data_IF_922589529770
#
_entry.id   IF_922589529770
#
_cell.length_a   1.000
_cell.length_b   1.000
_cell.length_c   1.000
_cell.angle_alpha   90.00
_cell.angle_beta   90.00
_cell.angle_gamma   90.00
#
_symmetry.space_group_name_H-M   'P 1'
#
loop_
_entity.id
_entity.type
_entity.pdbx_description
1 polymer ?
#
# COMPACT_ATOMS: atom_id res chain seq x y z
N UNK A 1 -20.86 6.49 3.79
CA UNK A 1 -19.33 6.82 3.36
C UNK A 1 -19.83 8.09 2.28
N UNK A 2 -19.09 9.41 1.76
CA UNK A 2 -19.74 9.94 0.54
C UNK A 2 -19.80 9.24 -0.54
N UNK A 3 -20.35 9.41 -1.56
CA UNK A 3 -20.05 8.95 -2.90
C UNK A 3 -19.09 9.57 -3.76
N UNK A 4 -18.14 9.15 -4.12
CA UNK A 4 -16.86 10.23 -4.28
C UNK A 4 -17.48 10.30 -6.17
N UNK A 5 -17.14 11.20 -6.42
CA UNK A 5 -18.40 11.75 -8.02
C UNK A 5 -17.46 11.60 -8.77
N UNK A 6 -17.61 11.05 -10.43
CA UNK A 6 -16.63 10.82 -11.17
C UNK A 6 -15.58 12.54 -11.06
N UNK A 7 -15.59 13.54 -11.33
CA UNK A 7 -15.10 14.34 -11.62
C UNK A 7 -14.40 14.51 -10.25
N UNK A 8 -14.56 14.03 -9.17
CA UNK A 8 -13.37 13.64 -7.98
C UNK A 8 -12.46 12.01 -8.08
N UNK A 9 -12.89 11.52 -8.81
CA UNK A 9 -12.26 10.32 -9.09
C UNK A 9 -10.88 10.80 -10.36
N UNK A 10 -11.13 11.44 -11.07
CA UNK A 10 -10.50 12.26 -11.82
C UNK A 10 -9.49 13.25 -11.41
N UNK A 11 -9.79 13.38 -10.59
CA UNK A 11 -8.95 14.68 -9.83
C UNK A 11 -7.69 13.84 -9.26
N UNK A 12 -8.18 12.59 -8.57
CA UNK A 12 -7.69 12.12 -7.54
C UNK A 12 -6.35 11.42 -8.61
N UNK A 13 -7.03 10.97 -9.23
CA UNK A 13 -6.09 9.93 -10.13
C UNK A 13 -5.01 10.91 -11.39
N UNK A 14 -5.43 12.04 -11.45
CA UNK A 14 -4.66 13.02 -12.49
C UNK A 14 -3.05 13.05 -12.03
N UNK A 15 -3.14 13.47 -10.95
CA UNK A 15 -0.94 13.35 -10.24
C UNK A 15 -0.74 12.07 -10.22
N UNK A 16 -1.50 10.12 -9.76
CA UNK A 16 -0.92 9.25 -10.02
C UNK A 16 -0.57 8.96 -11.52
N UNK A 17 -1.82 9.24 -12.30
CA UNK A 17 -1.48 9.07 -13.90
C UNK A 17 0.07 9.76 -14.42
N UNK A 18 -0.32 10.69 -13.80
CA UNK A 18 1.35 11.38 -14.25
C UNK A 18 2.47 11.45 -13.41
N UNK A 19 2.11 10.37 -13.03
CA UNK A 19 3.35 9.71 -11.91
C UNK A 19 3.90 8.99 -12.16
N UNK A 20 3.20 7.61 -12.69
CA UNK A 20 2.86 5.97 -12.92
C UNK A 20 3.56 6.54 -14.58
N UNK A 21 4.25 5.66 -15.05
CA UNK A 21 4.94 5.63 -16.77
C UNK A 21 3.71 4.79 -17.26
N UNK A 22 3.14 3.68 -17.13
CA UNK A 22 2.47 3.32 -17.92
C UNK A 22 0.69 2.62 -16.91
N UNK A 23 -0.15 2.28 -17.67
CA UNK A 23 -1.33 2.31 -17.02
C UNK A 23 -1.44 0.69 -16.87
N UNK A 24 -2.28 0.24 -16.03
CA UNK A 24 -2.49 -0.93 -15.96
C UNK A 24 -3.12 -1.83 -16.88
N UNK A 25 -2.45 -3.02 -17.47
CA UNK A 25 -2.56 -3.53 -18.60
C UNK A 25 -4.11 -4.48 -18.69
N UNK A 26 -4.77 -4.10 -19.93
CA UNK A 26 -6.18 -4.68 -20.05
C UNK A 26 -5.98 -6.14 -19.59
N UNK A 27 -4.99 -7.21 -19.73
CA UNK A 27 -4.87 -8.46 -19.45
C UNK A 27 -4.94 -8.71 -17.63
N UNK A 28 -4.13 -7.67 -16.92
CA UNK A 28 -4.63 -7.44 -16.09
C UNK A 28 -5.94 -7.60 -15.19
N UNK A 29 -6.44 -6.77 -16.12
CA UNK A 29 -8.23 -6.58 -15.59
C UNK A 29 -8.89 -7.66 -15.92
N UNK A 30 -8.62 -8.10 -17.41
CA UNK A 30 -9.58 -9.15 -17.62
C UNK A 30 -9.42 -10.50 -17.01
N UNK A 31 -8.32 -10.79 -16.15
CA UNK A 31 -8.33 -12.12 -15.34
C UNK A 31 -8.76 -11.48 -13.78
N UNK A 32 -7.91 -10.01 -12.84
CA UNK A 32 -8.88 -9.62 -11.99
C UNK A 32 -9.97 -9.67 -11.55
N UNK A 33 -10.81 -9.33 -12.67
CA UNK A 33 -12.72 -9.13 -12.68
C UNK A 33 -13.54 -10.30 -12.47
N UNK A 34 -12.84 -12.17 -13.36
CA UNK A 34 -13.14 -12.67 -12.68
C UNK A 34 -13.83 -13.39 -11.64
N UNK A 35 -14.76 -14.17 -11.51
CA UNK A 35 -15.13 -14.28 -10.00
C UNK A 35 -14.49 -15.25 -9.40
N UNK A 36 -13.68 -16.07 -10.14
CA UNK A 36 -12.55 -17.39 -10.07
C UNK A 36 -11.53 -16.82 -8.83
N UNK A 37 -11.16 -15.57 -9.79
CA UNK A 37 -9.79 -14.96 -9.38
C UNK A 37 -10.30 -14.00 -8.26
N UNK A 38 -11.21 -13.13 -7.90
CA UNK A 38 -11.72 -12.39 -6.98
C UNK A 38 -10.60 -13.20 -5.22
N UNK A 39 -10.99 -13.84 -5.05
CA UNK A 39 -10.35 -14.71 -3.84
C UNK A 39 -9.15 -14.57 -4.00
N UNK A 40 -8.34 -14.42 -5.10
CA UNK A 40 -6.81 -14.19 -5.04
C UNK A 40 -6.73 -12.96 -4.78
N UNK A 41 -6.77 -12.22 -5.71
CA UNK A 41 -7.27 -10.47 -6.01
C UNK A 41 -7.56 -9.97 -4.23
N UNK A 42 -7.78 -10.48 -3.41
CA UNK A 42 -9.06 -9.82 -2.13
C UNK A 42 -7.64 -10.12 -1.31
N UNK A 43 -7.18 -11.95 -1.32
CA UNK A 43 -6.55 -11.91 -0.27
C UNK A 43 -4.95 -11.48 -0.12
N UNK A 44 -4.29 -11.31 -1.95
CA UNK A 44 -2.99 -10.57 -1.92
C UNK A 44 -3.39 -9.15 -1.51
N UNK A 45 -4.76 -8.35 -1.55
CA UNK A 45 -4.86 -7.13 -1.56
C UNK A 45 -4.69 -6.62 0.02
N UNK A 46 -5.73 -7.73 1.20
CA UNK A 46 -5.38 -7.75 2.60
C UNK A 46 -3.74 -7.87 2.97
N UNK A 47 -3.38 -9.00 2.65
CA UNK A 47 -1.67 -8.94 2.79
C UNK A 47 -0.98 -7.71 2.47
N UNK A 48 -1.40 -6.91 1.21
CA UNK A 48 -0.98 -5.26 1.06
C UNK A 48 -0.76 -4.89 1.87
N UNK A 49 -2.65 -4.82 2.04
CA UNK A 49 -2.63 -3.57 3.05
C UNK A 49 -1.21 -3.40 4.77
N UNK A 50 -1.62 -5.01 5.10
CA UNK A 50 -0.75 -5.63 6.21
C UNK A 50 0.68 -5.04 5.94
N UNK A 51 1.10 -5.72 4.82
CA UNK A 51 2.50 -4.92 4.38
C UNK A 51 3.14 -3.62 4.20
N UNK A 52 2.11 -2.67 3.72
CA UNK A 52 2.08 -1.41 3.92
C UNK A 52 2.45 -0.84 5.39
N UNK A 53 1.62 -1.40 6.34
CA UNK A 53 1.71 -0.49 7.42
C UNK A 53 2.61 -1.24 8.08
N UNK A 54 3.67 -2.63 7.66
CA UNK A 54 4.74 -2.86 8.19
C UNK A 54 5.60 -2.57 7.43
N UNK A 55 5.90 -1.93 6.58
CA UNK A 55 6.72 -1.10 6.14
C UNK A 55 7.03 0.50 6.42
N UNK A 56 6.12 0.87 6.92
CA UNK A 56 6.06 1.83 7.68
C UNK A 56 6.36 1.96 9.09
N UNK A 57 5.70 0.97 9.33
CA UNK A 57 6.20 0.62 11.22
C UNK A 57 7.90 0.08 11.31
N UNK A 58 8.43 0.00 9.80
CA UNK A 58 9.97 -0.26 9.83
C UNK A 58 11.05 1.13 9.65
N UNK A 59 10.42 1.86 8.95
CA UNK A 59 10.73 3.18 8.75
C UNK A 59 10.86 3.67 10.15
N UNK A 60 9.53 4.06 10.66
CA UNK A 60 9.53 4.34 11.39
C UNK A 60 10.53 4.10 13.07
N UNK A 61 10.55 2.59 13.16
CA UNK A 61 11.29 1.86 13.93
C UNK A 61 12.99 2.19 13.69
N UNK A 62 13.34 2.51 12.75
CA UNK A 62 14.58 2.50 11.73
C UNK A 62 15.30 4.50 12.42
N UNK A 63 14.47 4.93 11.97
CA UNK A 63 14.59 6.60 11.92
C UNK A 63 14.16 7.32 12.80
N UNK A 64 13.23 7.36 13.62
CA UNK A 64 12.46 8.00 14.29
C UNK A 64 12.30 7.61 15.73
N UNK A 65 11.75 6.30 15.77
CA UNK A 65 11.24 5.79 16.93
C UNK A 65 12.41 5.64 18.11
N UNK A 66 12.01 5.40 19.55
CA UNK A 66 12.57 5.12 20.58
C UNK A 66 12.14 3.72 20.80
N UNK A 67 12.64 3.27 22.21
CA UNK A 67 12.12 1.65 22.51
C UNK A 67 10.93 1.90 22.96
N UNK A 68 10.13 2.86 23.43
CA UNK A 68 8.70 2.45 23.89
C UNK A 68 7.41 3.02 22.62
N UNK A 69 7.72 3.77 21.81
CA UNK A 69 7.54 3.73 20.55
C UNK A 69 7.47 3.19 19.80
N UNK A 70 8.61 2.01 19.77
CA UNK A 70 8.90 0.70 18.79
C UNK A 70 7.87 -0.07 19.39
N UNK A 71 7.85 -0.21 21.04
CA UNK A 71 7.03 -1.25 21.57
C UNK A 71 5.46 -1.22 21.03
N UNK A 72 4.98 0.36 21.17
CA UNK A 72 3.46 0.58 20.77
C UNK A 72 3.36 -0.08 19.41
N UNK A 73 4.12 0.37 18.61
CA UNK A 73 4.42 0.23 17.19
C UNK A 73 3.78 -1.43 16.35
N UNK A 74 4.78 -1.90 17.26
CA UNK A 74 5.08 -3.89 17.23
C UNK A 74 3.74 -4.13 17.59
N UNK A 75 3.09 -3.66 18.92
CA UNK A 75 1.73 -4.43 19.76
C UNK A 75 0.39 -4.00 18.85
N UNK A 76 0.62 -2.49 17.55
CA UNK A 76 -0.48 -2.59 16.95
C UNK A 76 -0.58 -3.70 15.85
N UNK A 77 0.51 -3.89 15.37
CA UNK A 77 0.90 -5.42 14.05
C UNK A 77 0.41 -6.62 14.92
N UNK A 78 0.58 -7.01 15.82
CA UNK A 78 0.77 -8.01 16.01
C UNK A 78 -0.26 -8.97 16.09
N UNK A 79 -1.54 -8.72 16.35
CA UNK A 79 -2.48 -9.31 16.07
C UNK A 79 -3.04 -9.69 14.70
N UNK A 80 -2.63 -8.59 14.03
CA UNK A 80 -3.02 -8.85 12.19
C UNK A 80 -1.59 -9.46 11.74
N UNK A 81 -0.54 -9.90 12.38
CA UNK A 81 0.33 -10.55 11.50
C UNK A 81 0.23 -11.82 12.16
N UNK A 82 -0.56 -12.31 13.45
CA UNK A 82 -1.13 -13.52 14.01
C UNK A 82 -1.95 -13.99 13.01
N UNK A 83 -2.72 -13.39 12.98
CA UNK A 83 -3.86 -13.77 12.22
C UNK A 83 -3.45 -14.00 10.51
N UNK A 84 -2.85 -13.27 10.05
CA UNK A 84 -2.52 -13.36 8.34
C UNK A 84 -1.05 -14.52 8.52
N UNK A 85 -0.49 -14.07 9.05
CA UNK A 85 0.84 -15.71 9.10
C UNK A 85 0.57 -16.42 10.08
N UNK A 86 -0.26 -16.88 10.96
CA UNK A 86 -0.71 -18.22 11.61
C UNK A 86 -1.50 -18.65 11.89
N UNK A 87 -2.76 -17.59 11.63
CA UNK A 87 -4.53 -17.95 11.36
C UNK A 87 -4.82 -18.21 13.21
N UNK A 88 -4.20 -17.23 14.02
CA UNK A 88 -4.44 -17.38 15.18
C UNK A 88 -5.61 -16.02 15.63
N UNK A 89 -6.22 -16.34 15.92
CA UNK A 89 -7.44 -15.00 16.45
C UNK A 89 -8.84 -14.85 15.71
N UNK A 90 -9.36 -13.89 15.61
CA UNK A 90 -10.93 -13.02 15.43
C UNK A 90 -11.01 -12.03 14.56
N UNK A 91 -11.00 -12.50 13.13
CA UNK A 91 -11.11 -10.80 12.42
C UNK A 91 -11.95 -10.21 13.11
N UNK A 92 -13.01 -10.44 13.44
CA UNK A 92 -13.89 -9.30 13.85
C UNK A 92 -13.35 -8.34 14.86
N UNK A 93 -12.22 -8.81 15.97
CA UNK A 93 -11.34 -8.32 17.14
C UNK A 93 -10.23 -7.45 16.46
N UNK A 94 -10.25 -7.72 15.21
CA UNK A 94 -9.23 -6.76 13.83
C UNK A 94 -9.65 -5.14 13.90
N UNK A 95 -10.11 -4.81 14.32
CA UNK A 95 -10.83 -2.73 14.51
C UNK A 95 -9.98 -1.94 14.77
N UNK A 96 -9.69 -0.91 13.79
CA UNK A 96 -8.74 -0.38 14.52
C UNK A 96 -9.11 0.90 15.46
N UNK A 97 -10.67 1.14 16.18
CA UNK A 97 -10.90 2.05 16.89
C UNK A 97 -10.07 2.17 18.28
N UNK A 98 -9.20 1.14 18.49
CA UNK A 98 -8.21 1.20 19.76
C UNK A 98 -6.86 2.01 19.52
N UNK A 99 -6.60 2.60 18.53
CA UNK A 99 -5.10 2.70 17.55
C UNK A 99 -5.21 4.10 17.92
N UNK A 100 -4.55 4.94 18.42
CA UNK A 100 -4.33 6.56 18.76
C UNK A 100 -2.73 6.77 18.66
N UNK A 101 -2.57 7.98 18.10
CA UNK A 101 -1.42 8.49 17.37
C UNK A 101 -0.60 9.52 18.88
N UNK A 102 -1.67 9.66 20.00
CA UNK A 102 -1.16 10.53 21.32
C UNK A 102 -0.18 9.57 22.19
N UNK A 103 -0.03 8.06 21.91
CA UNK A 103 0.64 7.59 22.44
C UNK A 103 2.06 7.77 22.43
N UNK A 104 2.43 8.67 21.46
CA UNK A 104 3.89 8.80 20.94
C UNK A 104 4.29 9.83 21.42
N UNK A 105 5.63 9.98 22.42
CA UNK A 105 6.39 10.78 22.86
C UNK A 105 6.96 11.45 21.48
N UNK A 106 6.69 12.92 21.48
CA UNK A 106 7.48 13.64 20.44
C UNK A 106 8.02 14.98 20.99
N UNK A 107 8.64 14.82 21.64
CA UNK A 107 9.71 15.46 22.65
C UNK A 107 11.43 15.49 22.39
N UNK A 108 11.76 16.39 21.84
CA UNK A 108 13.53 15.79 21.18
C UNK A 108 13.30 15.84 19.77
N UNK A 109 12.40 15.16 19.30
CA UNK A 109 12.24 15.27 17.84
C UNK A 109 12.50 16.59 17.16
N UNK A 110 13.44 16.86 15.84
CA UNK A 110 13.28 17.48 15.29
C UNK A 110 12.06 17.84 13.96
N UNK A 111 11.99 18.75 13.29
CA UNK A 111 10.87 19.12 12.72
C UNK A 111 10.62 18.02 11.44
N UNK A 112 11.63 17.10 10.80
CA UNK A 112 11.52 16.16 9.53
C UNK A 112 11.21 14.82 10.37
N UNK A 113 11.65 14.58 12.06
CA UNK A 113 11.29 13.34 12.50
C UNK A 113 9.39 13.35 12.84
N UNK A 114 9.20 14.73 13.28
CA UNK A 114 7.84 14.71 13.63
C UNK A 114 6.93 14.49 12.32
N UNK A 115 7.40 15.25 11.15
CA UNK A 115 6.74 15.00 10.32
C UNK A 115 6.24 13.34 9.61
N UNK A 116 7.46 12.94 9.40
CA UNK A 116 7.71 11.38 9.24
C UNK A 116 6.90 10.55 10.30
N UNK A 117 7.06 10.89 11.53
CA UNK A 117 6.06 10.39 12.60
C UNK A 117 4.66 10.44 12.36
N UNK A 118 3.97 11.58 12.20
CA UNK A 118 2.84 11.98 11.78
C UNK A 118 2.48 11.09 10.66
N UNK A 119 2.97 11.41 9.81
CA UNK A 119 2.37 11.12 7.92
C UNK A 119 2.62 9.30 8.42
N UNK A 120 3.54 8.95 8.65
CA UNK A 120 3.73 7.33 8.78
C UNK A 120 3.05 6.47 10.23
N UNK A 121 2.42 7.14 10.74
CA UNK A 121 1.54 6.61 12.01
C UNK A 121 -0.13 6.49 11.48
N UNK A 122 -0.26 7.86 10.87
CA UNK A 122 -1.81 8.29 10.06
C UNK A 122 -1.82 6.77 9.10
N UNK A 123 -0.96 6.36 7.71
CA UNK A 123 -0.73 5.41 7.22
C UNK A 123 -0.83 4.15 7.77
N UNK A 124 -0.46 3.71 8.84
CA UNK A 124 -0.48 2.62 9.74
C UNK A 124 -1.77 2.25 9.82
N UNK A 125 -2.10 3.20 10.55
CA UNK A 125 -3.90 3.39 11.01
C UNK A 125 -4.89 3.22 9.55
N UNK A 126 -4.52 3.70 8.67
CA UNK A 126 -5.49 3.59 7.44
C UNK A 126 -5.10 2.01 6.94
N UNK A 127 -3.77 1.81 6.64
CA UNK A 127 -3.72 0.28 6.30
C UNK A 127 -4.30 -0.36 6.73
N UNK A 128 -4.16 -0.64 8.12
CA UNK A 128 -4.99 -1.61 9.34
C UNK A 128 -6.49 -1.40 9.45
N UNK A 129 -7.00 -0.34 9.12
CA UNK A 129 -8.41 -0.08 8.60
C UNK A 129 -8.71 -0.93 7.23
N UNK A 130 -8.23 -0.13 6.25
CA UNK A 130 -8.28 -0.88 5.04
C UNK A 130 -8.37 -2.57 4.99
N UNK A 131 -7.10 -3.01 5.90
CA UNK A 131 -7.24 -4.69 6.05
C UNK A 131 -8.39 -4.93 6.77
N UNK A 132 -9.20 -4.25 7.63
CA UNK A 132 -10.15 -4.49 8.41
C UNK A 132 -11.33 -4.97 7.37
N UNK A 133 -11.71 -3.99 6.35
CA UNK A 133 -12.34 -3.29 5.78
C UNK A 133 -12.07 -4.91 4.10
N UNK A 134 -11.53 -5.03 4.40
CA UNK A 134 -11.06 -5.71 3.22
C UNK A 134 -11.61 -7.72 3.97
N UNK A 135 -11.59 -7.75 4.92
CA UNK A 135 -11.82 -8.90 5.32
C UNK A 135 -13.43 -8.82 5.87
N UNK A 136 -13.97 -7.59 6.09
CA UNK A 136 -15.74 -7.67 6.40
C UNK A 136 -16.34 -8.30 4.78
N UNK A 137 -15.37 -7.86 3.41
CA UNK A 137 -15.83 -7.98 2.24
C UNK A 137 -15.60 -9.33 1.99
N UNK A 138 -14.54 -9.89 2.01
CA UNK A 138 -14.24 -10.98 1.77
C UNK A 138 -15.19 -12.08 2.73
N UNK A 139 -15.40 -11.73 3.78
CA UNK A 139 -16.37 -12.68 4.64
C UNK A 139 -17.66 -12.04 4.01
N UNK A 140 -18.40 -11.53 3.59
CA UNK A 140 -19.32 -11.14 2.73
C UNK A 140 -19.76 -11.64 1.48
N UNK A 141 -18.99 -11.89 0.79
CA UNK A 141 -18.58 -13.34 -0.13
C UNK A 141 -18.25 -14.40 0.06
N UNK A 142 -18.57 -14.82 1.23
CA UNK A 142 -18.19 -15.94 1.62
C UNK A 142 -16.82 -16.89 1.38
N UNK A 143 -15.53 -15.55 1.36
CA UNK A 143 -14.64 -16.37 1.39
C UNK A 143 -13.64 -16.85 2.52
N UNK A 144 -13.25 -17.89 2.54
CA UNK A 144 -12.45 -18.27 3.57
C UNK A 144 -11.28 -17.81 3.12
N UNK A 145 -10.15 -16.85 4.22
CA UNK A 145 -8.74 -16.89 3.81
C UNK A 145 -7.92 -18.32 3.69
N UNK A 146 -7.28 -17.77 2.54
CA UNK A 146 -6.43 -18.89 2.22
C UNK A 146 -5.00 -18.34 1.61
N UNK A 147 -3.81 -17.98 2.58
CA UNK A 147 -2.47 -17.90 2.08
C UNK A 147 -2.00 -17.44 0.94
N UNK A 148 -1.48 -16.68 -0.17
CA UNK A 148 -0.77 -16.69 -1.25
C UNK A 148 0.34 -15.99 -0.85
N UNK A 149 1.08 -16.95 -2.14
CA UNK A 149 2.56 -16.42 -2.22
C UNK A 149 2.62 -14.84 -2.55
N UNK A 150 3.97 -13.89 -2.01
CA UNK A 150 4.14 -12.80 -2.31
C UNK A 150 4.30 -12.23 -4.09
N UNK A 151 3.84 -11.04 -4.35
CA UNK A 151 3.60 -11.09 -5.78
C UNK A 151 5.40 -10.26 -6.06
N UNK A 152 6.07 -10.64 -7.17
CA UNK A 152 7.30 -9.90 -7.44
C UNK A 152 7.42 -8.60 -7.11
N UNK A 153 6.52 -7.92 -7.42
CA UNK A 153 6.58 -6.16 -7.68
C UNK A 153 7.14 -5.73 -6.77
N UNK A 154 6.83 -5.57 -5.05
CA UNK A 154 7.65 -4.93 -4.34
C UNK A 154 9.06 -4.65 -3.97
N UNK A 155 9.46 -6.50 -4.18
CA UNK A 155 11.07 -7.08 -4.51
C UNK A 155 12.03 -6.47 -5.26
N UNK A 156 11.13 -6.91 -6.50
CA UNK A 156 11.77 -6.00 -7.90
C UNK A 156 12.10 -4.63 -7.43
N UNK A 157 11.08 -3.90 -7.20
CA UNK A 157 11.49 -2.38 -6.74
C UNK A 157 13.04 -2.76 -5.78
N UNK A 158 12.63 -3.36 -4.22
CA UNK A 158 13.54 -2.89 -3.18
C UNK A 158 14.76 -3.36 -3.98
N UNK A 159 15.34 -4.80 -5.33
CA UNK A 159 16.71 -5.05 -5.59
C UNK A 159 17.38 -3.63 -5.89
N UNK A 160 16.57 -2.20 -5.80
CA UNK A 160 17.66 -1.26 -6.61
C UNK A 160 17.57 -0.14 -5.56
N UNK A 161 17.33 -0.47 -4.98
CA UNK A 161 17.74 0.78 -3.67
C UNK A 161 18.89 0.48 -3.22
N UNK A 162 19.57 1.55 -3.04
CA UNK A 162 20.73 2.07 -2.51
C UNK A 162 21.07 1.91 -1.08
N UNK A 163 22.52 1.13 -1.20
CA UNK A 163 22.63 0.75 0.46
C UNK A 163 22.89 1.48 1.48
N UNK A 164 23.81 2.39 1.22
CA UNK A 164 24.16 3.50 2.02
C UNK A 164 23.30 4.86 2.09
N UNK A 165 23.22 5.46 3.35
CA UNK A 165 22.52 6.62 4.03
C UNK A 165 22.88 7.73 3.93
N UNK A 166 21.85 9.12 3.45
CA UNK A 166 20.54 8.69 3.72
C UNK A 166 19.93 7.86 2.49
N UNK A 167 20.44 8.05 1.10
CA UNK A 167 19.85 7.55 -0.05
C UNK A 167 19.30 6.17 0.13
N UNK A 168 19.31 5.34 0.66
CA UNK A 168 18.81 3.94 0.98
C UNK A 168 17.61 4.65 1.62
N UNK A 169 17.37 5.38 2.18
CA UNK A 169 15.71 6.17 3.07
C UNK A 169 14.95 6.40 1.46
N UNK A 170 15.61 7.66 1.28
CA UNK A 170 15.23 8.29 -0.02
C UNK A 170 14.73 7.32 -0.96
N UNK A 171 15.68 6.07 -1.61
CA UNK A 171 15.25 5.50 -2.30
C UNK A 171 13.85 4.61 -1.80
N UNK A 172 13.67 3.85 -0.63
CA UNK A 172 12.67 3.25 0.00
C UNK A 172 11.05 4.05 -0.08
N UNK A 173 11.33 5.19 0.30
CA UNK A 173 10.21 6.33 0.29
C UNK A 173 10.09 6.57 -1.34
N UNK A 174 10.52 6.43 -2.07
CA UNK A 174 10.21 6.18 -3.38
C UNK A 174 9.55 5.15 -4.24
N UNK A 175 10.13 4.26 -3.61
CA UNK A 175 9.14 2.95 -3.54
C UNK A 175 8.05 2.50 -3.25
N UNK A 176 7.71 3.40 -1.94
CA UNK A 176 6.54 3.63 -1.39
C UNK A 176 5.65 4.44 -2.58
N UNK A 177 6.16 5.49 -2.77
CA UNK A 177 5.37 6.16 -3.48
C UNK A 177 5.07 5.39 -4.82
N UNK A 178 5.59 4.61 -5.41
CA UNK A 178 5.21 4.06 -6.69
C UNK A 178 4.27 2.69 -5.90
N UNK A 179 4.38 2.11 -5.27
CA UNK A 179 3.50 1.01 -4.59
C UNK A 179 1.76 1.77 -4.38
N UNK A 180 1.69 2.64 -3.56
CA UNK A 180 0.35 3.50 -3.42
C UNK A 180 0.17 4.03 -4.57
N UNK A 181 0.45 4.77 -5.54
CA UNK A 181 0.31 5.27 -7.04
C UNK A 181 0.19 3.98 -7.82
N UNK A 182 0.25 2.79 -7.89
CA UNK A 182 -0.11 1.11 -8.49
C UNK A 182 -1.37 1.10 -7.56
N UNK A 183 -1.73 1.49 -6.54
CA UNK A 183 -2.68 0.14 -5.97
C UNK A 183 -4.01 1.42 -6.31
N UNK A 184 -3.40 3.12 -5.75
CA UNK A 184 -4.51 3.82 -6.59
C UNK A 184 -5.12 3.58 -8.02
N UNK A 185 -4.61 3.62 -8.98
CA UNK A 185 -5.01 3.51 -10.51
C UNK A 185 -5.15 2.08 -10.29
N UNK A 186 -5.20 0.99 -10.07
CA UNK A 186 -5.80 -0.21 -10.04
C UNK A 186 -7.15 -0.50 -9.24
N UNK A 187 -7.56 0.22 -7.78
CA UNK A 187 -8.50 0.06 -7.40
C UNK A 187 -9.38 0.83 -8.57
N UNK A 188 -8.94 2.26 -9.52
CA UNK A 188 -9.51 2.73 -10.12
C UNK A 188 -10.16 2.08 -11.43
N UNK A 189 -9.15 1.37 -11.50
CA UNK A 189 -9.61 0.63 -12.92
C UNK A 189 -9.88 -0.73 -12.82
N UNK A 190 -10.53 -0.98 -11.59
CA UNK A 190 -10.98 -2.36 -11.55
C UNK A 190 -12.54 -2.48 -10.80
N UNK A 191 -12.36 -0.80 -10.14
CA UNK A 191 -14.15 -0.99 -9.36
C UNK A 191 -14.89 -0.88 -10.51
N UNK A 192 -15.29 -0.59 -11.67
CA UNK A 192 -16.54 -0.74 -12.76
C UNK A 192 -16.73 -1.74 -13.13
N UNK A 193 -15.67 -3.20 -12.68
CA UNK A 193 -15.54 -4.44 -13.47
C UNK A 193 -15.92 -5.43 -12.44
N UNK A 194 -16.35 -5.01 -10.91
CA UNK A 194 -16.71 -5.94 -9.89
C UNK A 194 -18.23 -5.76 -9.39
N UNK A 195 -18.74 -6.38 -8.37
CA UNK A 195 -20.04 -5.94 -7.68
C UNK A 195 -19.93 -4.35 -7.32
N UNK A 196 -21.21 -4.21 -7.45
CA UNK A 196 -21.29 -2.62 -6.57
C UNK A 196 -20.81 -2.30 -5.60
N UNK A 197 -20.86 -3.00 -4.21
CA UNK A 197 -20.35 -2.80 -3.49
C UNK A 197 -18.82 -3.22 -3.08
N UNK A 198 -17.91 -4.01 -3.69
CA UNK A 198 -16.90 -3.72 -4.14
C UNK A 198 -16.10 -3.04 -4.64
N UNK A 199 -17.30 -2.35 -5.73
CA UNK A 199 -16.10 -1.22 -6.67
C UNK A 199 -16.45 0.20 -5.65
N UNK A 200 -17.72 0.37 -5.08
CA UNK A 200 -17.40 1.06 -4.44
C UNK A 200 -16.42 1.43 -3.26
N UNK A 201 -16.23 0.00 -2.54
CA UNK A 201 -15.25 0.02 -1.62
C UNK A 201 -13.57 0.39 -2.34
N UNK A 202 -13.48 -0.40 -3.25
CA UNK A 202 -12.34 0.35 -3.89
C UNK A 202 -11.65 1.86 -4.70
N UNK A 203 -13.23 2.27 -4.51
CA UNK A 203 -13.72 4.04 -5.26
C UNK A 203 -13.12 4.67 -3.57
N UNK A 204 -13.36 4.02 -2.72
CA UNK A 204 -13.08 5.05 -1.24
C UNK A 204 -11.42 4.61 -0.57
N UNK A 205 -11.13 3.79 -1.09
CA UNK A 205 -9.73 4.19 -0.93
C UNK A 205 -8.89 5.24 -1.73
N UNK A 206 -9.34 5.43 -2.80
CA UNK A 206 -8.24 6.70 -3.41
C UNK A 206 -7.94 7.65 -2.99
N UNK A 207 -8.81 8.31 -2.07
CA UNK A 207 -8.40 9.26 -1.42
C UNK A 207 -6.92 9.07 -0.44
N UNK A 208 -7.40 8.13 0.40
CA UNK A 208 -5.96 7.75 1.39
C UNK A 208 -4.89 7.03 0.41
N UNK A 209 -5.22 6.39 -0.94
CA UNK A 209 -3.99 5.66 -2.07
C UNK A 209 -3.11 6.98 -2.23
N UNK A 210 -3.61 7.92 -3.01
CA UNK A 210 -3.51 9.45 -3.31
C UNK A 210 -2.63 10.51 -2.22
N UNK A 211 -3.24 10.27 -1.06
CA UNK A 211 -2.09 10.57 -0.46
C UNK A 211 -1.16 10.32 -0.10
N UNK A 212 -1.08 9.03 0.44
CA UNK A 212 -0.13 8.25 0.86
C UNK A 212 1.08 8.28 -0.41
N UNK A 213 0.72 8.25 -1.37
CA UNK A 213 1.83 8.57 -2.37
C UNK A 213 2.25 9.84 -2.39
N UNK A 214 1.74 10.63 -2.51
CA UNK A 214 2.28 12.34 -2.32
C UNK A 214 2.94 12.29 -1.03
N UNK A 215 2.42 11.85 0.42
CA UNK A 215 3.59 11.55 1.92
C UNK A 215 4.55 10.98 1.66
N UNK A 216 4.70 10.06 0.96
CA UNK A 216 5.98 8.98 0.26
C UNK A 216 7.05 9.84 -0.07
N UNK A 217 6.60 10.80 -1.36
CA UNK A 217 7.86 11.55 -1.95
C UNK A 217 8.05 12.67 -1.59
N UNK A 218 7.15 13.53 -0.55
CA UNK A 218 7.10 14.35 0.19
C UNK A 218 8.43 13.95 1.20
N UNK A 219 8.15 12.99 1.48
CA UNK A 219 8.78 12.61 2.64
C UNK A 219 10.96 12.21 2.18
N UNK A 220 10.72 12.10 0.92
CA UNK A 220 11.88 11.44 0.16
C UNK A 220 12.36 12.78 -0.16
N UNK A 221 11.91 14.34 -0.67
CA UNK A 221 12.29 15.43 -0.84
C UNK A 221 12.72 15.92 0.18
N UNK A 222 12.39 15.69 1.37
CA UNK A 222 12.66 16.22 2.96
C UNK A 222 13.87 16.17 2.95
N UNK A 223 14.58 14.48 2.55
CA UNK A 223 15.76 13.82 3.89
C UNK A 223 16.33 13.99 2.26
N UNK A 224 16.37 14.10 1.27
CA UNK A 224 17.25 13.71 -0.26
C UNK A 224 18.04 15.22 0.08
N UNK A 225 19.42 15.28 -0.55
CA UNK A 225 20.40 16.55 -0.33
C UNK A 225 20.53 17.18 -1.53
N UNK A 226 20.01 16.48 -3.05
CA UNK A 226 19.84 16.48 -4.26
C UNK A 226 18.19 16.29 -4.84
N UNK A 227 18.10 16.81 -6.01
CA UNK A 227 17.02 16.85 -6.81
C UNK A 227 16.91 15.01 -7.05
N UNK A 228 15.55 14.50 -6.81
CA UNK A 228 15.21 13.29 -7.02
C UNK A 228 14.68 12.91 -8.30
N UNK A 229 14.82 13.63 -8.80
CA UNK A 229 13.53 13.46 -10.30
C UNK A 229 14.14 12.19 -11.19
N UNK A 230 15.63 12.44 -11.44
CA UNK A 230 16.63 11.08 -12.21
C UNK A 230 16.15 9.39 -11.01
N UNK A 231 16.00 9.88 -9.98
CA UNK A 231 15.85 8.59 -9.31
C UNK A 231 14.30 8.36 -9.26
N UNK A 232 13.60 9.05 -9.32
CA UNK A 232 11.88 8.68 -9.64
C UNK A 232 12.36 8.20 -11.02
N UNK A 233 12.26 9.19 -11.93
CA UNK A 233 11.80 8.20 -12.96
C UNK A 233 12.98 6.53 -13.29
N UNK A 234 13.90 6.82 -12.55
CA UNK A 234 15.02 5.27 -12.31
C UNK A 234 13.58 4.21 -12.29
N UNK A 235 12.60 4.39 -10.57
CA UNK A 235 12.12 3.42 -10.01
C UNK A 235 10.88 3.48 -11.25
N UNK A 236 10.33 4.20 -11.98
CA UNK A 236 9.42 4.60 -13.02
C UNK A 236 9.16 3.65 -13.99
N UNK A 237 10.79 3.45 -14.71
CA UNK A 237 11.07 2.71 -15.55
C UNK A 237 11.45 0.84 -14.86
N UNK A 238 11.42 0.91 -13.49
CA UNK A 238 11.58 -0.68 -12.98
C UNK A 238 10.17 -1.05 -12.61
N UNK A 239 9.28 -0.14 -11.87
CA UNK A 239 7.82 -0.04 -11.98
C UNK A 239 7.05 -0.32 -13.14
N UNK A 240 7.42 0.38 -14.43
CA UNK A 240 6.82 0.24 -15.91
C UNK A 240 7.35 -1.61 -15.92
N UNK A 241 8.36 -2.18 -15.72
CA UNK A 241 8.70 -2.93 -16.46
C UNK A 241 8.32 -4.09 -15.74
N UNK A 242 7.62 -4.06 -13.69
CA UNK A 242 6.98 -5.04 -13.49
C UNK A 242 5.88 -5.10 -13.94
N UNK A 243 5.16 -4.11 -14.22
CA UNK A 243 3.37 -4.04 -14.79
C UNK A 243 3.22 -4.65 -15.84
N UNK A 244 4.17 -4.07 -16.62
CA UNK A 244 3.95 -5.05 -18.24
C UNK A 244 4.35 -5.89 -18.56
N UNK A 245 5.53 -6.20 -18.41
CA UNK A 245 6.26 -7.84 -17.92
C UNK A 245 5.26 -8.90 -17.52
N UNK A 246 5.28 -10.27 -18.36
CA UNK A 246 4.57 -11.35 -18.46
C UNK A 246 5.22 -11.68 -16.97
N UNK A 247 3.96 -12.24 -15.99
CA UNK A 247 3.79 -12.57 -14.82
C UNK A 247 2.91 -14.04 -14.94
N UNK A 248 3.68 -14.63 -14.09
CA UNK A 248 3.11 -16.48 -14.38
C UNK A 248 2.61 -16.65 -12.44
N UNK A 249 2.37 -15.25 -11.57
CA UNK A 249 1.31 -15.57 -10.68
C UNK A 249 0.01 -14.29 -10.67
N UNK A 250 -0.94 -14.41 -10.41
CA UNK A 250 -1.87 -13.11 -10.59
C UNK A 250 -1.70 -12.62 -9.21
N UNK A 251 -1.72 -11.41 -9.28
CA UNK A 251 -1.54 -10.88 -7.31
C UNK A 251 -2.43 -9.38 -7.69
N UNK A 252 -2.49 -8.46 -7.05
CA UNK A 252 -2.86 -7.45 -6.36
C UNK A 252 -1.83 -6.63 -7.96
N UNK A 253 -0.57 -6.67 -7.32
CA UNK A 253 0.89 -6.16 -8.16
C UNK A 253 1.28 -6.97 -8.78
N UNK A 254 1.20 -7.77 -9.75
CA UNK A 254 1.47 -8.70 -9.95
C UNK A 254 1.77 -7.80 -11.54
N UNK A 255 2.30 -8.36 -12.71
CA UNK A 255 2.61 -7.68 -13.85
C UNK A 255 1.68 -8.57 -15.22
N UNK A 256 1.25 -8.62 -16.08
CA UNK A 256 0.37 -9.12 -17.14
C UNK A 256 0.61 -10.59 -17.55
N UNK A 257 -0.97 -10.66 -16.84
CA UNK A 257 -0.62 -12.61 -16.65
C UNK A 257 -0.69 -13.26 -18.31
N UNK A 258 0.25 -14.56 -18.00
CA UNK A 258 0.82 -15.01 -19.20
C UNK A 258 0.11 -16.35 -19.22
N UNK A 259 -1.11 -16.90 -18.58
CA UNK A 259 -1.38 -18.38 -18.15
C UNK A 259 -2.43 -18.40 -19.36
N UNK A 260 -2.54 -19.16 -20.66
CA UNK A 260 -3.53 -19.62 -21.58
C UNK A 260 -3.89 -20.83 -21.04
#
# INVERSE_FOLDING_TARGET
MSVISTTEITSLLSPVNAFLHCETPQSWIDEAQKEENLRVILTDHLICELKAAQSAMYLLRRYVADEETSKVLLGWLKPYEDFTYRHEGDWQSLNTKHLSKNVFNVEGLDSFKKDMLDKMVMLIKEELHHFYQVLEIMHALGFDYKSVTSSRYANGLLRHVRTYEPEKLVDKLICGAYIEARSCERFAKLAPYVSEDLGKFYVSLLRSEARHFEDYLTLAKQIAKTDISERVTHFGRVEESLIQSDDDELRFHSGAPSFG
#
